data_IF_028888969311
#
_entry.id   IF_028888969311
#
_cell.length_a   1.000
_cell.length_b   1.000
_cell.length_c   1.000
_cell.angle_alpha   90.00
_cell.angle_beta   90.00
_cell.angle_gamma   90.00
#
_symmetry.space_group_name_H-M   'P 1'
#
loop_
_entity.id
_entity.type
_entity.pdbx_description
1 polymer ?
#
# COMPACT_ATOMS: atom_id res chain seq x y z
N UNK A 1 -6.16 -4.56 -9.93
CA UNK A 1 -7.51 -4.88 -9.98
C UNK A 1 -8.97 -4.56 -11.25
N UNK A 2 -7.63 -4.15 -12.51
CA UNK A 2 -8.66 -3.74 -13.42
C UNK A 2 -9.18 -4.73 -14.35
N UNK A 3 -8.66 -5.81 -14.09
CA UNK A 3 -8.81 -7.19 -15.41
C UNK A 3 -8.94 -8.35 -14.36
N UNK A 4 -9.58 -8.43 -13.22
CA UNK A 4 -9.93 -9.42 -12.08
C UNK A 4 -10.20 -10.94 -12.25
N UNK A 5 -10.90 -11.30 -13.96
CA UNK A 5 -10.85 -12.68 -14.39
C UNK A 5 -9.22 -12.88 -14.99
N UNK A 6 -8.74 -11.89 -15.44
CA UNK A 6 -7.22 -12.70 -15.77
C UNK A 6 -6.54 -12.93 -14.76
N UNK A 7 -6.62 -11.99 -14.01
CA UNK A 7 -5.78 -12.02 -12.58
C UNK A 7 -5.77 -13.00 -11.65
N UNK A 8 -7.03 -13.51 -11.28
CA UNK A 8 -7.71 -14.68 -10.54
C UNK A 8 -7.04 -15.98 -11.32
N UNK A 9 -7.06 -15.78 -12.65
CA UNK A 9 -6.92 -16.90 -13.35
C UNK A 9 -5.20 -17.44 -13.36
N UNK A 10 -4.11 -15.92 -14.00
CA UNK A 10 -3.14 -15.94 -13.55
C UNK A 10 -2.26 -16.93 -12.25
N UNK A 11 -3.18 -16.31 -11.25
CA UNK A 11 -2.88 -16.51 -9.72
C UNK A 11 -3.27 -18.11 -9.60
N UNK A 12 -4.57 -18.61 -9.77
CA UNK A 12 -4.87 -20.10 -9.63
C UNK A 12 -4.06 -20.83 -10.78
N UNK A 13 -3.69 -20.54 -11.85
CA UNK A 13 -2.83 -21.77 -12.50
C UNK A 13 -1.49 -21.43 -12.17
N UNK A 14 -1.04 -20.30 -11.11
CA UNK A 14 0.79 -20.18 -10.74
C UNK A 14 0.52 -21.30 -9.19
N UNK A 15 -0.60 -21.36 -8.76
CA UNK A 15 -0.39 -22.09 -7.86
C UNK A 15 -0.55 -23.73 -8.07
N UNK A 16 -2.02 -24.16 -8.94
CA UNK A 16 -2.16 -24.93 -8.98
C UNK A 16 -1.03 -26.10 -9.85
N UNK A 17 -0.40 -25.30 -11.19
CA UNK A 17 0.43 -26.04 -12.28
C UNK A 17 1.63 -25.68 -11.44
N UNK A 18 2.37 -25.17 -10.90
CA UNK A 18 3.43 -24.60 -10.15
C UNK A 18 3.83 -24.70 -8.92
N UNK A 19 2.97 -24.72 -8.16
CA UNK A 19 3.02 -24.24 -6.77
C UNK A 19 3.72 -22.81 -6.21
N UNK A 20 3.47 -22.39 -6.82
CA UNK A 20 4.25 -21.18 -6.90
C UNK A 20 3.98 -20.00 -5.56
N UNK A 21 4.30 -19.25 -4.85
CA UNK A 21 3.34 -17.96 -3.79
C UNK A 21 4.09 -17.51 -4.68
N UNK A 22 2.39 -16.78 -3.87
CA UNK A 22 1.79 -15.67 -5.31
C UNK A 22 1.30 -14.47 -4.25
N UNK A 23 1.67 -13.20 -4.82
CA UNK A 23 1.63 -12.00 -4.06
C UNK A 23 0.97 -11.14 -4.98
N UNK A 24 -0.22 -10.36 -4.48
CA UNK A 24 -0.99 -9.08 -5.17
C UNK A 24 -0.34 -7.80 -4.46
N UNK A 25 -0.18 -6.79 -5.47
CA UNK A 25 0.46 -5.64 -5.37
C UNK A 25 -0.81 -4.82 -5.54
N UNK A 26 -1.45 -3.87 -4.72
CA UNK A 26 -2.37 -3.22 -4.97
C UNK A 26 -2.85 -1.87 -3.65
N UNK A 27 -3.44 -1.11 -4.23
CA UNK A 27 -3.89 -0.09 -3.43
C UNK A 27 -5.44 0.00 -2.55
N UNK A 28 -5.61 -1.24 -3.18
CA UNK A 28 -7.14 -2.18 -2.57
C UNK A 28 -8.39 -1.50 -2.95
N UNK A 29 -8.72 0.03 -3.48
CA UNK A 29 -9.85 0.74 -3.86
C UNK A 29 -11.07 -0.32 -4.41
N UNK A 30 -10.43 -1.16 -5.73
CA UNK A 30 -11.20 -1.89 -6.16
C UNK A 30 -11.82 -3.14 -5.83
N UNK A 31 -11.23 -3.49 -4.24
CA UNK A 31 -11.78 -4.90 -3.55
C UNK A 31 -13.00 -5.06 -3.33
N UNK A 32 -13.02 -4.34 -3.02
CA UNK A 32 -15.30 -4.16 -2.83
C UNK A 32 -15.74 -4.78 -3.59
N UNK A 33 -15.71 -4.58 -4.74
CA UNK A 33 -16.01 -5.19 -5.91
C UNK A 33 -15.98 -6.56 -5.98
N UNK A 34 -15.30 -7.29 -5.74
CA UNK A 34 -14.60 -8.81 -5.94
C UNK A 34 -14.98 -9.28 -4.31
N UNK A 35 -15.63 -10.90 -4.32
CA UNK A 35 -15.99 -11.90 -3.19
C UNK A 35 -14.38 -12.01 -2.98
N UNK A 36 -14.67 -12.91 -1.33
CA UNK A 36 -13.83 -13.21 -0.72
C UNK A 36 -12.94 -14.52 -1.31
N UNK A 37 -13.42 -15.31 -2.16
CA UNK A 37 -12.70 -16.17 -3.13
C UNK A 37 -11.77 -15.81 -3.97
N UNK A 38 -12.28 -14.79 -4.39
CA UNK A 38 -11.14 -13.85 -5.52
C UNK A 38 -9.54 -13.70 -5.11
N UNK A 39 -9.77 -13.69 -3.46
CA UNK A 39 -8.04 -13.96 -2.45
C UNK A 39 -7.91 -15.13 -2.55
N UNK A 40 -8.55 -16.47 -2.44
CA UNK A 40 -8.22 -17.71 -2.14
C UNK A 40 -6.79 -17.81 -2.58
N UNK A 41 -6.51 -17.89 -4.32
CA UNK A 41 -4.96 -18.01 -4.72
C UNK A 41 -3.84 -17.20 -4.11
N UNK A 42 -4.30 -16.47 -3.49
CA UNK A 42 -3.33 -15.13 -3.06
C UNK A 42 -2.68 -15.43 -1.94
N UNK A 43 -1.12 -15.34 -1.86
CA UNK A 43 -0.63 -15.93 -0.63
C UNK A 43 -0.22 -14.47 0.39
N UNK A 44 0.45 -13.41 -0.43
CA UNK A 44 0.43 -12.60 0.02
C UNK A 44 -0.26 -10.89 -0.48
N UNK A 45 -0.44 -10.20 0.50
CA UNK A 45 -1.03 -8.75 -0.43
C UNK A 45 -0.06 -8.26 0.09
N UNK A 46 0.58 -7.02 -0.86
CA UNK A 46 1.43 -5.79 -1.03
C UNK A 46 0.40 -4.57 -0.85
N UNK A 47 0.35 -4.23 0.11
CA UNK A 47 -0.83 -3.49 0.17
C UNK A 47 -0.50 -1.55 0.43
N UNK A 48 -0.40 -0.85 -0.48
CA UNK A 48 -0.63 0.89 -0.63
C UNK A 48 -1.26 1.26 0.00
N UNK A 49 -0.98 1.93 1.67
CA UNK A 49 -1.62 3.09 2.06
C UNK A 49 -1.07 4.28 1.49
N UNK A 50 -1.30 5.78 0.86
CA UNK A 50 -1.04 6.42 0.40
C UNK A 50 -0.70 7.84 1.35
N UNK A 51 -1.80 7.96 2.01
CA UNK A 51 -1.98 8.99 3.00
C UNK A 51 -3.34 8.58 3.98
N UNK A 52 -3.25 9.31 5.24
CA UNK A 52 -4.75 8.29 6.34
C UNK A 52 -5.52 9.72 6.46
N UNK A 53 -5.46 10.68 6.07
CA UNK A 53 -6.20 12.32 6.57
C UNK A 53 -6.80 11.94 4.77
N UNK A 54 -8.45 11.92 5.15
CA UNK A 54 -9.15 11.71 3.51
C UNK A 54 -8.81 12.72 2.66
N UNK A 55 -8.51 14.41 3.48
CA UNK A 55 -8.76 15.44 2.30
C UNK A 55 -7.83 15.13 1.85
N UNK A 56 -6.44 14.95 2.21
CA UNK A 56 -4.99 15.15 1.56
C UNK A 56 -4.80 13.72 0.75
N UNK A 57 -5.35 12.92 1.07
CA UNK A 57 -5.69 11.00 0.19
C UNK A 57 -6.32 11.43 -0.84
N UNK A 58 -7.24 12.23 -1.20
CA UNK A 58 -8.35 12.55 -1.94
C UNK A 58 -7.89 13.79 -3.32
N UNK A 59 -6.81 14.63 -2.35
CA UNK A 59 -6.15 15.43 -3.17
C UNK A 59 -4.83 14.73 -3.63
N UNK A 60 -4.09 14.12 -3.87
CA UNK A 60 -2.91 12.92 -3.32
C UNK A 60 -3.40 12.01 -4.90
N UNK A 61 -4.48 11.74 -4.57
CA UNK A 61 -4.68 10.27 -5.14
C UNK A 61 -5.89 10.28 -6.22
N UNK A 62 -6.95 11.17 -5.69
CA UNK A 62 -8.46 11.50 -6.59
C UNK A 62 -9.43 10.85 -5.96
N UNK A 63 -8.99 9.76 -5.10
CA UNK A 63 -9.52 8.88 -4.47
C UNK A 63 -9.96 8.74 -2.71
N UNK A 64 -11.03 8.13 -2.12
CA UNK A 64 -11.47 8.06 -1.18
C UNK A 64 -10.49 7.11 -0.26
N UNK A 65 -10.00 7.40 0.81
CA UNK A 65 -9.07 6.19 1.62
C UNK A 65 -10.13 5.11 2.06
N UNK A 66 -10.94 4.98 2.17
CA UNK A 66 -11.94 4.73 2.79
C UNK A 66 -12.06 2.89 2.69
N UNK A 67 -12.22 2.90 1.10
CA UNK A 67 -12.46 1.22 0.34
C UNK A 67 -10.98 0.84 0.93
N UNK A 68 -9.50 1.66 0.81
CA UNK A 68 -8.34 0.69 1.12
C UNK A 68 -8.30 0.49 2.44
N UNK A 69 -8.34 1.19 4.06
CA UNK A 69 -8.55 0.83 5.06
C UNK A 69 -9.61 -0.15 5.02
N UNK A 70 -11.05 -0.36 4.42
CA UNK A 70 -11.65 -1.95 4.90
C UNK A 70 -11.33 -2.67 4.27
N UNK A 71 -10.43 -2.78 3.12
CA UNK A 71 -9.91 -3.91 2.63
C UNK A 71 -8.90 -4.57 3.67
N UNK A 72 -8.03 -3.94 4.01
CA UNK A 72 -6.80 -4.12 5.32
C UNK A 72 -7.38 -5.27 6.15
N UNK A 73 -8.79 -4.23 6.42
CA UNK A 73 -9.77 -5.28 7.58
C UNK A 73 -10.20 -6.32 7.32
N UNK A 74 -10.42 -6.66 5.75
CA UNK A 74 -11.19 -7.55 5.38
C UNK A 74 -9.93 -8.59 4.76
N UNK A 75 -8.84 -8.19 4.71
CA UNK A 75 -7.78 -9.01 4.58
C UNK A 75 -7.55 -9.57 6.01
N UNK A 76 -7.41 -9.03 7.14
CA UNK A 76 -7.36 -9.42 8.62
C UNK A 76 -8.51 -10.74 8.63
N UNK A 77 -9.56 -10.43 8.54
CA UNK A 77 -10.52 -11.13 8.60
C UNK A 77 -10.61 -12.71 7.75
N UNK A 78 -10.17 -12.28 6.25
CA UNK A 78 -9.29 -13.77 5.55
C UNK A 78 -8.35 -14.03 5.93
N UNK A 79 -7.38 -13.91 7.04
CA UNK A 79 -6.62 -14.43 7.35
C UNK A 79 -5.43 -14.03 6.97
N UNK A 80 -5.63 -13.54 5.43
CA UNK A 80 -4.43 -12.71 4.54
C UNK A 80 -3.44 -12.23 4.92
N UNK A 81 -1.90 -12.46 4.64
CA UNK A 81 -0.64 -12.17 5.23
C UNK A 81 -0.35 -10.58 4.59
N UNK A 82 0.01 -9.37 4.56
CA UNK A 82 -0.10 -8.46 4.30
C UNK A 82 1.19 -8.26 4.84
N UNK A 83 2.22 -7.23 3.61
CA UNK A 83 2.90 -6.38 3.93
C UNK A 83 2.41 -4.73 3.37
N UNK A 84 2.84 -3.98 4.26
CA UNK A 84 2.10 -2.47 4.01
C UNK A 84 2.78 -2.00 3.64
N UNK A 85 2.50 -0.73 2.78
CA UNK A 85 3.85 0.04 1.86
C UNK A 85 3.18 1.27 2.65
N UNK A 86 3.85 2.60 2.58
CA UNK A 86 3.80 3.54 3.06
C UNK A 86 5.02 4.63 1.99
N UNK A 87 4.52 5.57 1.21
CA UNK A 87 5.48 6.26 0.41
C UNK A 87 5.52 7.43 1.06
N UNK A 88 6.95 7.88 1.78
CA UNK A 88 7.31 8.91 2.37
C UNK A 88 7.80 9.90 1.48
N UNK A 89 6.73 10.90 1.20
CA UNK A 89 6.68 12.30 0.55
C UNK A 89 7.41 13.55 1.63
N UNK A 90 8.18 14.32 1.84
CA UNK A 90 8.17 14.76 2.44
C UNK A 90 7.37 16.64 2.08
N UNK A 91 6.52 17.25 2.92
CA UNK A 91 5.81 17.92 2.76
C UNK A 91 3.99 17.19 2.36
N UNK A 92 4.10 16.56 2.19
CA UNK A 92 2.87 15.84 1.49
C UNK A 92 2.44 14.50 2.83
N UNK A 93 3.49 13.83 2.67
CA UNK A 93 2.82 12.50 3.37
C UNK A 93 3.70 12.16 5.00
N UNK A 94 4.57 12.91 5.50
CA UNK A 94 5.19 12.91 6.12
C UNK A 94 4.81 13.72 7.46
N UNK A 95 3.45 14.33 7.41
CA UNK A 95 2.74 14.89 8.82
C UNK A 95 2.58 13.88 10.14
N UNK A 96 3.15 13.87 11.13
CA UNK A 96 3.30 13.18 12.19
C UNK A 96 1.92 12.95 12.53
N UNK A 97 0.38 13.54 12.84
CA UNK A 97 -0.37 13.11 12.62
C UNK A 97 -1.18 12.30 12.12
N UNK A 98 -0.72 11.72 10.78
CA UNK A 98 -0.83 11.16 9.79
C UNK A 98 -0.47 9.45 9.99
N UNK A 99 1.02 9.78 10.26
CA UNK A 99 1.90 8.54 10.54
C UNK A 99 1.43 7.81 11.89
N UNK A 100 0.85 8.81 13.08
CA UNK A 100 0.22 8.68 14.27
C UNK A 100 -1.21 7.81 13.65
N UNK A 101 -2.28 8.44 12.91
CA UNK A 101 -3.26 7.70 12.71
C UNK A 101 -2.41 6.62 11.78
N UNK A 102 -2.28 6.40 10.82
CA UNK A 102 -1.58 4.54 10.73
C UNK A 102 -1.22 3.78 11.30
N UNK A 103 -0.17 4.20 12.28
CA UNK A 103 0.20 3.32 13.60
C UNK A 103 -1.12 2.73 14.40
N UNK A 104 -1.56 3.54 14.79
CA UNK A 104 -2.74 3.50 15.33
C UNK A 104 -3.87 2.23 14.55
N UNK A 105 -3.99 2.94 12.95
CA UNK A 105 -4.57 2.17 12.33
C UNK A 105 -4.25 0.65 12.04
N UNK A 106 -2.79 0.51 11.83
CA UNK A 106 -2.36 -1.01 11.55
C UNK A 106 -2.28 -1.83 13.18
N UNK A 107 -2.32 -1.01 14.32
CA UNK A 107 -2.10 -1.57 15.46
C UNK A 107 -2.58 -2.88 15.70
N UNK A 108 -4.13 -2.81 15.70
CA UNK A 108 -4.61 -3.92 15.80
C UNK A 108 -4.79 -5.40 14.59
N UNK A 109 -4.35 -5.11 13.71
CA UNK A 109 -4.46 -5.92 12.31
C UNK A 109 -2.96 -6.70 12.35
N UNK A 110 -3.39 -7.42 13.43
CA UNK A 110 -2.52 -9.36 13.17
C UNK A 110 -1.71 -9.70 12.34
N UNK A 111 -3.04 -9.52 11.11
CA UNK A 111 -2.29 -10.24 9.61
C UNK A 111 -0.77 -9.48 9.23
N UNK A 112 -0.53 -8.17 9.47
CA UNK A 112 0.12 -7.53 8.70
C UNK A 112 1.64 -7.73 9.57
N UNK A 113 2.05 -8.55 8.51
CA UNK A 113 3.81 -9.23 9.50
C UNK A 113 4.78 -8.32 9.33
N UNK A 114 4.58 -7.08 7.97
CA UNK A 114 5.69 -6.02 7.73
C UNK A 114 5.38 -4.90 7.16
N UNK A 115 5.46 -3.58 7.59
CA UNK A 115 5.37 -2.48 7.11
C UNK A 115 6.84 -2.05 6.59
N UNK A 116 6.75 -1.57 4.77
CA UNK A 116 8.19 -1.01 4.43
C UNK A 116 7.53 0.65 4.23
N UNK A 117 8.31 1.56 4.44
CA UNK A 117 8.35 2.87 4.39
C UNK A 117 9.20 2.98 3.28
N UNK A 118 8.69 3.30 2.40
CA UNK A 118 9.49 3.74 0.61
C UNK A 118 9.50 4.88 1.09
N UNK A 119 10.87 5.34 0.53
CA UNK A 119 11.15 7.13 0.46
C UNK A 119 11.20 7.42 -0.85
N UNK A 120 10.22 8.77 -1.29
CA UNK A 120 10.16 9.00 -2.49
C UNK A 120 11.43 9.11 -3.05
N UNK A 121 11.37 9.04 -4.84
CA UNK A 121 12.60 9.34 -5.51
C UNK A 121 11.85 9.93 -6.78
N UNK A 122 12.96 10.24 -7.85
CA UNK A 122 11.99 11.01 -8.94
C UNK A 122 12.97 9.83 -9.95
N UNK A 123 13.25 9.09 -9.81
CA UNK A 123 13.95 8.03 -11.34
C UNK A 123 13.04 7.91 -12.15
N UNK A 124 11.54 8.12 -12.01
CA UNK A 124 10.54 8.24 -13.04
C UNK A 124 10.57 9.42 -13.97
N UNK A 125 10.86 10.56 -13.88
CA UNK A 125 11.20 12.23 -14.14
C UNK A 125 11.37 12.28 -16.06
N UNK A 126 12.31 10.94 -16.16
CA UNK A 126 12.46 10.75 -17.58
C UNK A 126 11.56 10.28 -18.59
N UNK A 127 10.31 9.46 -17.80
CA UNK A 127 9.29 9.04 -18.14
C UNK A 127 8.26 10.20 -18.59
N UNK A 128 8.11 10.92 -17.23
CA UNK A 128 6.90 11.88 -17.40
C UNK A 128 7.37 13.05 -18.86
N UNK A 129 8.43 13.58 -18.86
CA UNK A 129 9.08 13.86 -19.57
C UNK A 129 8.96 13.59 -21.41
N UNK A 130 9.39 12.16 -21.69
CA UNK A 130 8.88 11.34 -22.80
C UNK A 130 7.41 11.26 -23.07
N UNK A 131 6.80 11.23 -21.85
CA UNK A 131 5.50 11.07 -22.57
C UNK A 131 4.63 12.75 -22.66
N UNK A 132 5.28 13.44 -22.42
CA UNK A 132 4.98 15.06 -22.65
C UNK A 132 3.68 15.58 -21.53
N UNK A 133 3.84 14.60 -20.27
CA UNK A 133 3.00 14.83 -18.92
C UNK A 133 3.61 15.75 -18.12
N UNK A 134 2.28 17.15 -17.31
CA UNK A 134 3.15 17.73 -16.04
C UNK A 134 3.38 16.55 -14.99
N UNK A 135 4.55 16.85 -14.15
CA UNK A 135 5.18 16.00 -13.26
C UNK A 135 5.07 16.62 -12.11
N UNK A 136 4.05 16.73 -11.02
CA UNK A 136 3.80 18.14 -10.19
C UNK A 136 5.07 18.04 -9.12
N UNK A 137 5.58 16.69 -9.23
CA UNK A 137 6.54 16.78 -7.96
C UNK A 137 7.94 16.33 -8.59
N UNK A 138 7.93 17.31 -9.67
CA UNK A 138 9.14 17.61 -10.32
C UNK A 138 10.36 17.89 -9.73
N UNK A 139 9.87 18.92 -8.23
CA UNK A 139 11.29 19.71 -7.76
C UNK A 139 10.58 19.57 -6.01
N UNK A 140 10.46 18.01 -6.12
CA UNK A 140 9.55 17.71 -4.61
C UNK A 140 11.28 17.17 -4.53
N UNK A 141 11.78 17.37 -2.83
CA UNK A 141 12.86 17.09 -2.22
C UNK A 141 12.55 15.46 -1.73
N UNK A 142 13.76 14.71 -1.76
CA UNK A 142 13.85 13.09 -1.67
C UNK A 142 13.79 13.11 0.01
N UNK A 143 13.52 12.61 0.74
CA UNK A 143 13.53 12.48 2.80
C UNK A 143 15.14 11.84 2.62
N UNK A 144 15.59 12.22 4.15
CA UNK A 144 16.82 11.90 4.08
C UNK A 144 16.69 9.95 4.67
N UNK A 145 17.68 9.74 4.92
CA UNK A 145 17.62 8.15 5.40
C UNK A 145 17.27 8.12 7.16
N UNK A 146 17.41 9.54 7.42
CA UNK A 146 16.85 9.65 8.91
C UNK A 146 15.87 9.48 8.94
N UNK A 147 15.12 10.79 8.21
CA UNK A 147 14.03 10.90 7.90
C UNK A 147 12.85 9.46 7.81
N UNK A 148 13.63 8.59 6.90
CA UNK A 148 12.94 7.27 6.59
C UNK A 148 13.09 6.25 7.09
N UNK A 149 14.13 6.27 8.29
CA UNK A 149 14.81 5.39 9.62
C UNK A 149 13.33 5.64 10.60
N UNK A 150 12.95 7.08 10.90
CA UNK A 150 12.58 7.17 11.79
C UNK A 150 11.26 6.98 12.02
N UNK A 151 10.24 6.96 10.70
CA UNK A 151 8.77 6.77 10.19
C UNK A 151 8.97 4.96 10.62
N UNK A 152 9.97 4.61 9.62
CA UNK A 152 10.07 2.93 9.91
C UNK A 152 9.92 2.15 10.88
N UNK A 153 11.03 3.16 12.15
CA UNK A 153 11.35 2.26 13.37
C UNK A 153 10.10 2.66 14.13
N UNK A 154 8.92 3.90 13.99
CA UNK A 154 7.72 4.43 14.54
C UNK A 154 7.03 3.18 14.15
N UNK A 155 6.79 2.87 12.70
CA UNK A 155 5.79 1.83 12.30
C UNK A 155 5.81 0.70 12.58
N UNK A 156 7.31 0.42 12.71
CA UNK A 156 7.11 -1.16 13.20
C UNK A 156 7.27 -1.43 14.52
N UNK A 157 7.07 -0.98 15.47
CA UNK A 157 6.97 -0.83 16.76
C UNK A 157 4.79 -0.94 16.67
N UNK A 158 4.21 0.11 16.34
CA UNK A 158 3.00 -0.43 16.07
C UNK A 158 2.40 -2.27 15.95
N UNK A 159 3.33 -2.84 14.93
CA UNK A 159 3.09 -4.08 14.29
C UNK A 159 3.48 -5.30 15.31
N UNK A 160 4.91 -4.81 16.24
CA UNK A 160 5.30 -5.82 17.11
C UNK A 160 4.72 -5.69 18.41
N UNK A 161 3.90 -5.14 18.44
CA UNK A 161 3.28 -5.21 19.67
C UNK A 161 2.11 -6.82 20.33
N UNK A 162 2.17 -7.31 18.83
CA UNK A 162 1.79 -8.67 19.22
C UNK A 162 2.32 -9.73 19.50
#
# INVERSE_FOLDING_TARGET
>A
MQQPDFTYEIFSRAKQDFALHTALDTQGFLARNLPDSYFEPIDLVLLDIKEMNPERHKSLTGQDVTPTLDFAKRLQKMNKKVWLRYVLVPGLTDFQEDIDALAKFIEPLENIERVDVLPFHNMALHKWEKLEFPYELKNQRVPTQEETKKVQDFLNKAISAH
#
